data_IF_520144422727
#
_entry.id   IF_520144422727
#
_cell.length_a   1.000
_cell.length_b   1.000
_cell.length_c   1.000
_cell.angle_alpha   90.00
_cell.angle_beta   90.00
_cell.angle_gamma   90.00
#
_symmetry.space_group_name_H-M   'P 1'
#
loop_
_entity.id
_entity.type
_entity.pdbx_description
1 polymer ?
#
# COMPACT_ATOMS: atom_id res chain seq x y z
N UNK A 1 9.25 -46.25 -44.38
CA UNK A 1 9.94 -45.79 -45.43
C UNK A 1 10.42 -44.91 -45.67
N UNK A 2 11.99 -44.81 -44.88
CA UNK A 2 13.17 -44.62 -46.08
C UNK A 2 13.23 -43.89 -47.39
N UNK A 3 14.03 -42.50 -47.24
CA UNK A 3 15.31 -42.83 -47.18
C UNK A 3 15.85 -41.05 -47.19
N UNK A 4 17.21 -40.93 -46.42
CA UNK A 4 18.48 -41.15 -46.31
C UNK A 4 18.83 -40.26 -48.06
N UNK A 5 19.54 -38.92 -48.31
CA UNK A 5 21.14 -39.07 -47.98
C UNK A 5 21.35 -37.50 -48.35
N UNK A 6 22.69 -37.18 -48.10
CA UNK A 6 23.59 -36.39 -48.17
C UNK A 6 23.84 -35.01 -47.66
N UNK A 7 24.68 -34.02 -46.90
CA UNK A 7 26.04 -34.93 -46.71
C UNK A 7 26.79 -33.36 -46.30
N UNK A 8 27.61 -33.08 -45.68
CA UNK A 8 28.74 -32.48 -45.31
C UNK A 8 28.68 -31.28 -45.16
N UNK A 9 28.64 -30.23 -44.75
CA UNK A 9 30.11 -29.87 -44.01
C UNK A 9 30.41 -28.64 -42.99
N UNK A 10 31.31 -28.82 -42.34
CA UNK A 10 32.13 -27.66 -41.73
C UNK A 10 32.10 -26.83 -40.15
N UNK A 11 32.02 -27.54 -39.22
CA UNK A 11 32.51 -26.62 -38.04
C UNK A 11 32.07 -25.09 -37.77
N UNK A 12 31.34 -25.16 -36.82
CA UNK A 12 31.03 -23.50 -36.41
C UNK A 12 30.49 -24.19 -34.65
N UNK A 13 32.02 -24.32 -33.77
CA UNK A 13 31.81 -24.27 -32.16
C UNK A 13 30.94 -23.08 -32.08
N UNK A 14 29.40 -23.09 -32.22
CA UNK A 14 28.89 -22.24 -30.94
C UNK A 14 28.45 -22.98 -30.05
N UNK A 15 28.98 -22.79 -29.00
CA UNK A 15 28.78 -23.11 -27.33
C UNK A 15 27.83 -22.23 -27.17
N UNK A 16 26.75 -22.80 -27.34
CA UNK A 16 26.05 -21.81 -26.29
C UNK A 16 25.72 -22.08 -24.99
N UNK A 17 26.46 -21.39 -23.87
CA UNK A 17 26.35 -22.00 -22.77
C UNK A 17 25.27 -21.51 -22.12
N UNK A 18 24.41 -22.71 -22.08
CA UNK A 18 22.91 -22.56 -20.95
C UNK A 18 23.52 -21.64 -19.60
N UNK A 19 23.32 -20.60 -20.03
CA UNK A 19 23.32 -19.73 -18.34
C UNK A 19 22.40 -19.89 -17.77
N UNK A 20 21.91 -21.19 -16.46
CA UNK A 20 21.31 -21.02 -15.66
C UNK A 20 20.70 -19.54 -15.10
N UNK A 21 19.56 -18.90 -15.47
CA UNK A 21 18.82 -17.99 -15.02
C UNK A 21 18.72 -18.21 -13.56
N UNK A 22 19.67 -17.81 -13.31
CA UNK A 22 19.61 -17.31 -11.23
C UNK A 22 18.50 -17.12 -11.36
N UNK A 23 17.69 -17.89 -10.26
CA UNK A 23 16.47 -17.19 -9.75
C UNK A 23 16.61 -15.89 -8.68
N UNK A 24 16.72 -14.52 -9.06
CA UNK A 24 16.62 -13.74 -8.36
C UNK A 24 15.13 -13.34 -7.45
N UNK A 25 15.59 -14.31 -5.96
CA UNK A 25 15.03 -14.42 -5.19
C UNK A 25 14.85 -12.54 -4.90
N UNK A 26 13.80 -11.98 -4.81
CA UNK A 26 13.85 -11.24 -4.62
C UNK A 26 13.51 -11.45 -3.08
N UNK A 27 14.07 -11.23 -2.02
CA UNK A 27 13.99 -11.41 -0.59
C UNK A 27 12.63 -10.44 -0.13
N UNK A 28 11.65 -11.01 0.13
CA UNK A 28 10.44 -10.77 0.71
C UNK A 28 10.69 -9.36 1.69
N UNK A 29 10.48 -8.36 2.48
CA UNK A 29 10.71 -7.50 3.01
C UNK A 29 10.47 -8.26 4.40
N UNK A 30 10.69 -8.56 5.14
CA UNK A 30 10.38 -9.28 6.32
C UNK A 30 10.23 -8.59 7.62
N UNK A 31 9.10 -8.04 7.90
CA UNK A 31 8.83 -7.03 9.07
C UNK A 31 8.34 -7.86 10.68
N UNK A 32 9.54 -7.20 11.39
CA UNK A 32 9.09 -7.77 12.99
C UNK A 32 7.98 -7.90 13.24
N UNK A 33 7.62 -8.92 14.36
CA UNK A 33 6.17 -8.82 15.41
C UNK A 33 5.88 -7.15 15.80
N UNK A 34 7.41 -6.92 16.65
CA UNK A 34 7.08 -5.15 17.02
C UNK A 34 6.80 -4.52 16.24
N UNK A 35 7.27 -4.18 14.94
CA UNK A 35 7.11 -3.39 13.58
C UNK A 35 5.69 -3.76 13.41
N UNK A 36 5.17 -4.62 13.43
CA UNK A 36 3.48 -5.06 12.83
C UNK A 36 2.58 -4.51 13.67
N UNK A 37 3.15 -4.57 15.01
CA UNK A 37 2.14 -4.59 16.26
C UNK A 37 1.94 -2.77 16.22
N UNK A 38 3.48 -1.68 15.89
CA UNK A 38 3.04 -0.85 16.42
C UNK A 38 2.72 -0.12 15.16
N UNK A 39 2.33 -0.68 13.84
CA UNK A 39 2.11 -0.54 12.22
C UNK A 39 0.41 -0.52 12.73
N UNK A 40 0.00 -1.56 13.22
CA UNK A 40 -1.45 -2.07 13.35
C UNK A 40 -1.82 -0.88 14.48
N UNK A 41 -1.38 -0.12 15.55
CA UNK A 41 -1.54 0.62 16.49
C UNK A 41 -1.97 1.71 15.62
N UNK A 42 -0.77 2.66 14.94
CA UNK A 42 -1.04 3.45 14.18
C UNK A 42 -2.14 3.73 12.90
N UNK A 43 -2.17 2.25 12.08
CA UNK A 43 -2.95 2.41 11.29
C UNK A 43 -4.92 2.33 12.11
N UNK A 44 -4.69 1.76 12.87
CA UNK A 44 -5.89 1.12 13.64
C UNK A 44 -6.65 2.97 14.35
N UNK A 45 -5.80 3.79 14.84
CA UNK A 45 -5.92 5.08 15.20
C UNK A 45 -6.67 6.06 14.05
N UNK A 46 -5.62 5.83 13.05
CA UNK A 46 -5.81 6.49 11.92
C UNK A 46 -7.20 6.42 11.27
N UNK A 47 -7.74 4.84 11.27
CA UNK A 47 -8.71 4.58 10.51
C UNK A 47 -10.19 4.95 11.65
N UNK A 48 -10.06 5.21 12.66
CA UNK A 48 -11.08 5.46 13.60
C UNK A 48 -11.23 7.44 13.10
N UNK A 49 -10.29 7.93 13.37
CA UNK A 49 -10.04 9.32 12.61
C UNK A 49 -10.26 9.74 11.42
N UNK A 50 -10.24 8.75 10.85
CA UNK A 50 -10.90 8.60 9.21
C UNK A 50 -12.31 8.27 9.51
N UNK A 51 -12.56 7.68 9.78
CA UNK A 51 -14.30 7.54 10.32
C UNK A 51 -15.25 8.49 10.65
N UNK A 52 -14.10 9.05 11.74
CA UNK A 52 -14.44 10.64 12.16
C UNK A 52 -14.81 11.50 11.24
N UNK A 53 -13.69 11.93 10.49
CA UNK A 53 -13.91 13.15 9.79
C UNK A 53 -14.63 12.68 8.06
N UNK A 54 -14.58 11.42 8.06
CA UNK A 54 -15.44 11.24 6.94
C UNK A 54 -16.88 11.53 7.23
N UNK A 55 -17.03 11.02 8.77
CA UNK A 55 -19.18 11.42 9.05
C UNK A 55 -19.00 12.92 9.40
N UNK A 56 -18.48 13.61 9.59
CA UNK A 56 -18.34 15.13 9.47
C UNK A 56 -18.10 16.11 8.53
N UNK A 57 -17.28 15.30 7.25
CA UNK A 57 -17.36 15.82 5.99
C UNK A 57 -18.51 15.33 4.95
N UNK A 58 -19.44 14.57 5.08
CA UNK A 58 -21.05 13.78 4.91
C UNK A 58 -21.79 15.00 5.06
N UNK A 59 -21.46 15.67 6.27
CA UNK A 59 -22.38 16.94 6.71
C UNK A 59 -22.63 18.37 5.65
N UNK A 60 -21.57 18.32 5.41
CA UNK A 60 -21.58 19.18 4.15
C UNK A 60 -22.76 19.52 3.01
N UNK A 61 -23.32 20.02 2.63
CA UNK A 61 -24.08 20.19 1.48
C UNK A 61 -24.21 19.78 0.04
N UNK A 62 -22.35 20.02 -0.39
CA UNK A 62 -21.63 19.95 -1.47
C UNK A 62 -21.33 18.46 -1.51
N UNK A 63 -21.31 17.60 -0.63
CA UNK A 63 -21.13 16.41 -0.27
C UNK A 63 -20.67 15.67 -1.67
N UNK A 64 -22.33 15.09 -1.73
CA UNK A 64 -22.37 14.50 -3.18
C UNK A 64 -21.42 14.51 -4.16
N UNK A 65 -21.98 16.11 -4.74
CA UNK A 65 -21.40 16.67 -6.06
C UNK A 65 -19.85 16.33 -5.46
N UNK A 66 -19.13 16.43 -4.86
CA UNK A 66 -17.60 16.46 -4.66
C UNK A 66 -16.90 15.42 -4.53
N UNK A 67 -18.17 14.31 -4.00
CA UNK A 67 -17.64 12.81 -3.56
C UNK A 67 -17.55 12.26 -5.06
N UNK A 68 -18.81 12.53 -5.97
CA UNK A 68 -18.81 12.19 -7.53
C UNK A 68 -17.47 12.20 -8.30
N UNK A 69 -18.03 14.07 -7.89
CA UNK A 69 -15.88 14.58 -8.91
C UNK A 69 -14.76 13.34 -8.88
N UNK A 70 -14.59 13.26 -7.05
CA UNK A 70 -13.22 12.73 -6.37
C UNK A 70 -13.45 10.83 -7.53
N UNK A 71 -14.77 10.58 -7.38
CA UNK A 71 -14.66 9.12 -8.18
C UNK A 71 -14.55 9.44 -9.48
N UNK A 72 -15.35 10.36 -10.41
CA UNK A 72 -15.06 10.08 -11.40
C UNK A 72 -13.84 10.06 -11.56
N UNK A 73 -12.70 11.08 -11.06
CA UNK A 73 -10.79 10.83 -11.22
C UNK A 73 -10.53 10.14 -10.21
N UNK A 74 -10.69 8.71 -10.16
CA UNK A 74 -10.13 7.41 -8.87
C UNK A 74 -9.20 7.89 -8.15
N UNK A 75 -9.95 9.31 -7.46
CA UNK A 75 -8.73 9.90 -6.29
C UNK A 75 -10.26 9.58 -5.43
N UNK A 76 -9.46 10.26 -3.80
CA UNK A 76 -10.21 10.34 -2.69
C UNK A 76 -10.61 11.56 -2.86
N UNK A 77 -11.35 12.14 -1.68
CA UNK A 77 -12.04 13.49 -1.50
C UNK A 77 -10.57 14.36 -1.01
N UNK A 78 -9.76 14.11 0.00
CA UNK A 78 -8.96 14.65 -0.07
C UNK A 78 -8.20 14.56 -0.38
N UNK A 79 -7.99 13.60 -2.05
CA UNK A 79 -7.17 13.46 -3.49
C UNK A 79 -6.85 14.46 -4.35
N UNK A 80 -8.34 15.31 -4.34
CA UNK A 80 -8.81 16.34 -5.29
C UNK A 80 -7.94 17.38 -5.11
N UNK A 81 -7.43 18.34 -5.88
CA UNK A 81 -6.85 19.45 -6.09
C UNK A 81 -7.38 20.51 -5.03
N UNK A 82 -6.32 21.18 -4.32
CA UNK A 82 -6.80 22.39 -3.28
C UNK A 82 -7.68 23.45 -4.11
N UNK A 83 -7.54 23.71 -5.04
CA UNK A 83 -8.74 24.37 -5.82
C UNK A 83 -10.03 24.03 -5.93
N UNK A 84 -10.46 22.63 -6.03
CA UNK A 84 -11.53 21.80 -6.33
C UNK A 84 -12.45 21.17 -4.84
N UNK A 85 -11.04 21.72 -4.02
CA UNK A 85 -11.80 21.54 -2.41
C UNK A 85 -12.65 23.01 -1.95
N UNK A 86 -13.50 22.67 -1.23
CA UNK A 86 -14.35 23.46 -0.24
C UNK A 86 -13.28 23.72 0.50
N UNK A 87 -13.33 24.92 1.48
CA UNK A 87 -12.55 25.48 2.68
C UNK A 87 -13.25 24.48 3.69
N UNK A 88 -13.99 24.13 3.89
CA UNK A 88 -14.61 22.87 5.25
C UNK A 88 -13.81 21.61 5.07
N UNK A 89 -14.22 21.14 3.97
CA UNK A 89 -13.33 19.62 3.24
C UNK A 89 -11.55 19.54 3.37
N UNK A 90 -10.90 21.27 3.03
CA UNK A 90 -9.42 21.49 3.04
C UNK A 90 -9.34 21.19 4.59
N UNK A 91 -9.83 22.24 5.49
CA UNK A 91 -9.29 21.60 6.84
C UNK A 91 -9.86 20.92 7.36
N UNK A 92 -10.64 19.82 7.42
CA UNK A 92 -11.13 18.13 7.86
C UNK A 92 -9.78 17.42 7.20
N UNK A 93 -9.36 17.42 5.87
CA UNK A 93 -8.51 16.37 5.34
C UNK A 93 -7.06 16.98 5.71
N UNK A 94 -6.84 18.45 6.07
CA UNK A 94 -5.94 19.04 6.55
C UNK A 94 -5.65 18.12 8.33
N UNK A 95 -6.75 18.27 8.64
CA UNK A 95 -6.95 17.46 10.53
C UNK A 95 -6.76 16.02 10.04
N UNK A 96 -6.99 15.25 9.16
CA UNK A 96 -6.62 14.24 9.11
C UNK A 96 -5.40 13.76 8.73
N UNK A 97 -4.54 14.62 7.86
CA UNK A 97 -3.49 14.24 7.83
C UNK A 97 -2.32 13.98 9.03
N UNK A 98 -2.28 15.80 9.22
CA UNK A 98 -1.47 16.05 10.36
C UNK A 98 -1.87 14.93 11.69
N UNK A 99 -3.30 14.27 12.00
CA UNK A 99 -3.58 13.01 13.00
C UNK A 99 -2.43 12.13 12.39
N UNK A 100 -2.81 11.78 11.53
CA UNK A 100 -1.80 10.79 10.75
C UNK A 100 -0.28 10.51 10.86
N UNK A 101 0.00 12.28 10.74
CA UNK A 101 1.60 12.38 10.81
C UNK A 101 2.04 12.07 12.35
N UNK A 102 0.91 12.80 13.40
CA UNK A 102 1.41 12.52 14.54
C UNK A 102 1.00 10.83 15.06
N UNK A 103 0.05 10.28 14.54
CA UNK A 103 -0.08 8.63 15.22
C UNK A 103 1.16 7.73 14.28
N UNK A 104 2.06 8.38 13.20
CA UNK A 104 2.51 7.38 13.02
C UNK A 104 3.96 7.70 13.51
N UNK A 105 4.20 9.12 13.91
CA UNK A 105 5.47 9.15 14.73
C UNK A 105 5.61 9.04 16.17
N UNK A 106 4.06 8.85 16.28
CA UNK A 106 4.23 8.46 17.69
C UNK A 106 4.15 6.77 18.22
N UNK A 107 3.88 6.06 16.97
CA UNK A 107 4.26 4.58 17.11
C UNK A 107 5.74 4.56 16.13
N UNK A 108 6.24 5.51 16.45
CA UNK A 108 7.70 5.00 15.99
C UNK A 108 8.18 4.61 14.89
N UNK A 109 7.67 5.54 13.72
CA UNK A 109 7.96 5.43 12.45
C UNK A 109 8.81 6.78 12.36
N UNK A 110 10.01 6.82 11.72
CA UNK A 110 11.06 7.73 12.04
C UNK A 110 10.24 8.95 10.30
N UNK A 111 9.52 8.27 9.12
CA UNK A 111 8.93 8.94 8.56
C UNK A 111 7.72 8.47 8.03
N UNK A 112 7.05 9.40 7.51
CA UNK A 112 5.84 7.99 6.46
C UNK A 112 5.96 7.40 5.64
N UNK A 113 7.48 7.35 4.64
CA UNK A 113 7.59 6.22 3.87
C UNK A 113 7.89 5.08 4.57
N UNK A 114 8.29 4.73 5.86
CA UNK A 114 8.88 3.52 6.85
C UNK A 114 7.14 2.91 6.94
N UNK A 115 6.50 4.11 7.40
CA UNK A 115 4.80 3.14 7.79
C UNK A 115 4.44 2.85 6.38
N UNK A 116 4.67 3.63 4.97
CA UNK A 116 4.00 3.31 3.63
C UNK A 116 4.58 1.99 3.28
N UNK A 117 5.96 1.63 3.18
CA UNK A 117 6.42 0.39 3.42
C UNK A 117 5.60 -0.71 3.61
N UNK A 118 5.00 -0.82 4.99
CA UNK A 118 4.36 -1.70 5.25
C UNK A 118 2.55 -1.75 4.34
N UNK A 119 2.07 -0.68 4.30
CA UNK A 119 1.29 -0.28 4.24
C UNK A 119 1.20 -1.05 2.05
N UNK A 120 1.92 -0.68 1.87
CA UNK A 120 2.46 -1.44 0.48
C UNK A 120 2.84 -3.00 0.26
N UNK A 121 3.32 -3.16 1.62
CA UNK A 121 4.17 -4.70 1.19
C UNK A 121 2.56 -5.93 1.32
N UNK A 122 1.80 -5.26 2.25
CA UNK A 122 0.60 -5.94 2.78
C UNK A 122 -0.46 -6.11 1.62
N UNK A 123 -0.45 -5.40 0.48
CA UNK A 123 -1.04 -5.95 -0.95
C UNK A 123 -0.91 -6.89 -1.17
N UNK A 124 0.33 -7.30 -1.25
CA UNK A 124 1.23 -8.29 -2.13
C UNK A 124 1.31 -9.18 -0.97
N UNK A 125 1.24 -9.31 -0.36
CA UNK A 125 1.56 -10.48 1.29
C UNK A 125 0.73 -10.84 1.91
N UNK A 126 0.24 -11.82 1.29
CA UNK A 126 -1.32 -12.15 1.76
C UNK A 126 -0.96 -12.76 3.68
N UNK A 127 0.13 -13.38 3.87
CA UNK A 127 0.71 -13.35 5.50
C UNK A 127 0.64 -12.26 6.27
N UNK A 128 1.81 -11.44 6.10
CA UNK A 128 1.53 -10.41 6.44
C UNK A 128 0.27 -9.29 6.74
N UNK A 129 -0.51 -9.31 5.76
CA UNK A 129 -1.94 -8.76 5.65
C UNK A 129 -2.66 -9.67 7.23
N UNK A 130 -1.96 -10.86 6.57
CA UNK A 130 -2.96 -11.52 8.17
C UNK A 130 -2.40 -11.43 9.56
N UNK A 131 -1.11 -11.08 9.34
CA UNK A 131 -0.19 -10.85 11.07
C UNK A 131 -0.89 -9.88 11.16
N UNK A 132 -0.90 -8.56 9.68
CA UNK A 132 -1.87 -7.22 10.70
C UNK A 132 -2.80 -7.22 11.02
N UNK A 133 -3.79 -8.11 10.34
CA UNK A 133 -5.26 -8.24 11.03
C UNK A 133 -5.22 -8.65 12.11
N UNK A 134 -4.35 -9.77 12.87
CA UNK A 134 -4.44 -9.91 14.34
C UNK A 134 -4.32 -9.27 15.20
N UNK A 135 -3.20 -8.44 14.63
CA UNK A 135 -2.93 -7.53 15.90
C UNK A 135 -3.89 -6.20 15.56
N UNK A 136 -4.48 -5.72 14.75
CA UNK A 136 -5.61 -4.59 14.57
C UNK A 136 -6.91 -5.22 15.38
N UNK A 137 -6.96 -6.89 15.28
CA UNK A 137 -8.24 -7.23 16.67
C UNK A 137 -7.97 -7.48 18.14
N UNK A 138 -6.37 -7.98 18.06
CA UNK A 138 -5.84 -7.66 19.54
C UNK A 138 -6.29 -6.31 20.13
N UNK A 139 -5.53 -5.59 19.94
CA UNK A 139 -5.31 -3.95 20.26
C UNK A 139 -6.58 -3.67 20.08
N UNK A 140 -7.73 -3.90 19.23
CA UNK A 140 -9.17 -3.58 20.07
C UNK A 140 -9.98 -4.08 20.59
N UNK A 141 -9.50 -5.67 21.19
CA UNK A 141 -10.14 -5.78 22.42
C UNK A 141 -9.41 -5.39 23.88
N UNK A 142 -8.29 -4.71 23.43
CA UNK A 142 -8.09 -4.32 24.70
C UNK A 142 -8.10 -2.75 25.18
N UNK A 143 -8.90 -2.12 24.73
CA UNK A 143 -9.35 -1.00 24.53
C UNK A 143 -11.07 -1.10 24.64
#
# INVERSE_FOLDING_TARGET
>A
MTKYFSQLTLLGYFILTLLPSLPVHAQAVQFSDDQIRRYAGAASAIEKKREEVWRRARSYEGWTSLKSKADTQGVTVCGLKKSEQPPVIQSLCGELFEFSEQEIRRNGFSTNRDFNQITQAQQQNNQLQRRIQVEIIEQNKLK
#
